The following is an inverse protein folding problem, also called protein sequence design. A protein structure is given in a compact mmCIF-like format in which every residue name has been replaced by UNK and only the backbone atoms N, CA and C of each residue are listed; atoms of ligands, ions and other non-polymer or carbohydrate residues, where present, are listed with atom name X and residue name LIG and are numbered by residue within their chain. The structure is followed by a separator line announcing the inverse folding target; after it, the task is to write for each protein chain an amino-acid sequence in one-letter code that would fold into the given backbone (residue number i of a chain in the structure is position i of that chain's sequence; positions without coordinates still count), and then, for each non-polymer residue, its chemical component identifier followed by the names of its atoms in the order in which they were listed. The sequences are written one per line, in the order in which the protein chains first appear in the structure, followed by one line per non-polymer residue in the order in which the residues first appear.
data_IF_179081147912
#
_entry.id   IF_179081147912
#
_cell.length_a   1.000
_cell.length_b   1.000
_cell.length_c   1.000
_cell.angle_alpha   90.00
_cell.angle_beta   90.00
_cell.angle_gamma   90.00
#
_symmetry.space_group_name_H-M   'P 1'
#
loop_
_entity.id
_entity.type
_entity.pdbx_description
1 polymer ?
#
# COMPACT_ATOMS: atom_id res chain seq x y z
N UNK A 1 19.46 6.20 -6.90
CA UNK A 1 17.95 5.94 -7.49
C UNK A 1 17.56 4.65 -6.69
N UNK A 2 18.30 3.75 -7.41
CA UNK A 2 18.36 1.99 -7.03
C UNK A 2 19.10 1.66 -5.39
N UNK A 3 20.14 2.52 -5.32
CA UNK A 3 20.69 2.33 -3.69
C UNK A 3 19.24 3.21 -2.40
N UNK A 4 18.64 4.31 -3.04
CA UNK A 4 17.78 4.87 -2.26
C UNK A 4 16.97 3.60 -2.03
N UNK A 5 16.42 3.43 -2.85
CA UNK A 5 14.74 2.32 -2.93
C UNK A 5 15.49 1.23 -1.75
N UNK A 6 17.00 0.78 -1.90
CA UNK A 6 16.94 -0.46 -1.15
C UNK A 6 17.51 0.03 0.58
N UNK A 7 18.03 1.51 0.57
CA UNK A 7 18.12 1.97 1.34
C UNK A 7 16.74 1.71 2.55
N UNK A 8 15.61 2.50 1.45
CA UNK A 8 14.70 2.63 2.26
C UNK A 8 13.66 1.76 2.94
N UNK A 9 14.04 0.43 1.86
CA UNK A 9 13.20 -0.95 2.00
C UNK A 9 14.11 -1.44 3.61
N UNK A 10 15.42 -1.46 3.73
CA UNK A 10 16.45 -1.88 4.98
C UNK A 10 16.00 -0.85 6.27
N UNK A 11 15.51 -0.06 5.87
CA UNK A 11 15.15 1.00 7.28
C UNK A 11 13.43 1.14 7.44
N UNK A 12 12.74 0.56 6.43
CA UNK A 12 11.53 0.07 7.00
C UNK A 12 11.57 -1.17 7.46
N UNK A 13 12.81 -2.12 7.01
CA UNK A 13 12.97 -3.02 7.87
C UNK A 13 13.89 -3.58 9.02
N UNK A 14 14.36 -2.52 9.21
CA UNK A 14 15.83 -2.44 10.44
C UNK A 14 14.80 -2.35 11.87
N UNK A 15 13.56 -1.67 12.19
CA UNK A 15 13.04 -2.02 13.62
C UNK A 15 12.89 -0.69 13.47
N UNK A 16 13.91 0.64 13.16
CA UNK A 16 14.17 1.82 13.55
C UNK A 16 12.88 3.21 13.52
N UNK A 17 12.10 2.24 13.07
CA UNK A 17 10.58 3.56 11.95
C UNK A 17 10.17 4.22 13.80
N UNK A 18 10.08 5.37 13.44
CA UNK A 18 9.00 6.05 14.64
C UNK A 18 7.96 5.73 14.89
N UNK A 19 6.61 5.92 15.78
CA UNK A 19 5.67 5.41 16.37
C UNK A 19 4.88 5.89 15.33
N UNK A 20 5.01 7.30 14.85
CA UNK A 20 4.05 7.48 13.47
C UNK A 20 4.34 6.84 12.09
N UNK A 21 5.22 6.55 12.10
CA UNK A 21 5.83 6.17 10.48
C UNK A 21 5.51 4.62 10.90
N UNK A 22 5.67 3.60 11.85
CA UNK A 22 5.03 2.35 12.36
C UNK A 22 3.47 2.15 11.97
N UNK A 23 2.93 2.99 12.46
CA UNK A 23 1.62 3.34 12.28
C UNK A 23 0.60 3.12 10.86
N UNK A 24 1.76 4.39 9.84
CA UNK A 24 1.14 5.06 8.65
C UNK A 24 1.52 3.02 7.98
N UNK A 25 2.56 2.85 8.20
CA UNK A 25 2.89 1.31 7.36
C UNK A 25 2.13 0.30 7.54
N UNK A 26 1.53 0.23 9.47
CA UNK A 26 0.85 -1.28 9.59
C UNK A 26 -0.81 -0.69 9.03
N UNK A 27 -0.80 0.75 9.05
CA UNK A 27 -2.20 0.79 8.55
C UNK A 27 -2.08 0.59 7.05
N UNK A 28 -0.65 0.97 6.21
CA UNK A 28 -0.96 0.51 4.77
C UNK A 28 -0.97 -0.87 4.36
N UNK A 29 -0.35 -1.54 5.09
CA UNK A 29 -0.47 -2.99 5.08
C UNK A 29 -1.29 -3.27 5.63
N UNK A 30 -2.23 -2.89 6.26
CA UNK A 30 -3.79 -3.29 6.40
C UNK A 30 -5.01 -3.05 5.41
N UNK A 31 -4.62 -2.15 4.87
CA UNK A 31 -5.25 -1.49 4.13
C UNK A 31 -5.13 -2.61 2.35
N UNK A 32 -3.68 -2.53 2.13
CA UNK A 32 -3.87 -3.85 1.27
C UNK A 32 -4.12 -4.98 1.22
N UNK A 33 -4.29 -5.48 2.69
CA UNK A 33 -4.33 -6.63 2.71
C UNK A 33 -5.81 -6.92 2.88
N UNK A 34 -6.69 -5.82 3.26
CA UNK A 34 -8.60 -5.73 3.24
C UNK A 34 -9.05 -5.85 1.45
N UNK A 35 -8.36 -4.60 1.23
CA UNK A 35 -8.65 -4.67 -0.09
C UNK A 35 -8.25 -5.82 -0.84
N UNK A 36 -7.15 -6.70 -0.64
CA UNK A 36 -6.84 -7.75 -1.23
C UNK A 36 -8.00 -9.06 -1.05
N UNK A 37 -8.19 -9.26 0.45
CA UNK A 37 -9.24 -9.86 0.56
C UNK A 37 -10.75 -9.41 -0.39
N UNK A 38 -11.22 -8.32 0.00
CA UNK A 38 -12.41 -8.22 -0.79
C UNK A 38 -12.63 -8.44 -2.23
N UNK A 39 -11.35 -7.70 -2.33
CA UNK A 39 -11.45 -8.00 -3.72
C UNK A 39 -11.22 -9.87 -4.99
N UNK A 40 -10.73 -10.32 -3.84
CA UNK A 40 -10.65 -12.09 -3.88
C UNK A 40 -12.09 -12.56 -3.59
N UNK A 41 -12.84 -12.15 -2.27
CA UNK A 41 -14.31 -12.78 -1.90
C UNK A 41 -15.20 -12.40 -2.66
N UNK A 42 -14.85 -10.93 -3.15
CA UNK A 42 -15.32 -10.48 -4.76
C UNK A 42 -15.64 -11.95 -6.10
N UNK A 43 -14.03 -12.01 -6.25
CA UNK A 43 -13.90 -13.02 -7.27
C UNK A 43 -14.70 -14.46 -7.30
N UNK A 44 -14.66 -14.75 -5.81
CA UNK A 44 -15.12 -16.38 -5.87
C UNK A 44 -16.62 -16.34 -5.80
N UNK A 45 -17.36 -15.05 -5.44
CA UNK A 45 -18.93 -14.96 -5.68
C UNK A 45 -19.61 -14.33 -6.71
N UNK A 46 -18.70 -14.53 -7.92
CA UNK A 46 -18.82 -13.72 -9.26
C UNK A 46 -20.14 -15.01 -10.42
N UNK A 47 -20.73 -15.39 -9.28
CA UNK A 47 -22.26 -15.79 -10.90
C UNK A 47 -23.05 -14.72 -10.70
N UNK A 48 -23.12 -13.64 -9.77
CA UNK A 48 -24.18 -12.49 -10.66
C UNK A 48 -23.03 -11.04 -10.71
N UNK A 49 -23.65 -10.42 -11.33
CA UNK A 49 -22.82 -9.05 -12.19
C UNK A 49 -23.16 -8.13 -11.04
N UNK A 50 -22.30 -8.50 -9.75
CA UNK A 50 -21.93 -7.10 -8.92
C UNK A 50 -20.95 -6.54 -9.04
N UNK A 51 -21.39 -4.90 -9.36
CA UNK A 51 -20.15 -4.21 -9.53
C UNK A 51 -19.21 -3.57 -8.48
N UNK A 52 -19.13 -4.52 -7.55
CA UNK A 52 -18.17 -4.23 -7.20
C UNK A 52 -16.44 -4.99 -6.97
N UNK A 53 -15.46 -3.92 -6.65
CA UNK A 53 -13.86 -4.40 -6.68
C UNK A 53 -13.44 -5.76 -7.71
N UNK A 54 -13.06 -5.02 -8.77
CA UNK A 54 -12.54 -6.49 -9.69
C UNK A 54 -11.39 -6.49 -8.73
N UNK A 55 -10.99 -7.87 -9.67
CA UNK A 55 -9.24 -8.22 -9.83
C UNK A 55 -8.45 -7.06 -10.39
N UNK A 56 -9.01 -6.91 -12.18
CA UNK A 56 -8.26 -5.34 -12.31
C UNK A 56 -8.23 -4.21 -11.28
N UNK A 57 -8.93 -4.12 -10.90
CA UNK A 57 -8.88 -2.60 -10.14
C UNK A 57 -8.58 -2.57 -9.15
N UNK A 58 -8.72 -4.06 -8.48
CA UNK A 58 -7.43 -4.27 -6.68
C UNK A 58 -6.31 -3.07 -7.46
N UNK A 59 -5.69 -3.14 -7.98
CA UNK A 59 -4.22 -2.22 -8.18
C UNK A 59 -4.44 -1.08 -8.25
N UNK A 60 -5.64 -0.03 -8.30
CA UNK A 60 -5.65 0.92 -8.61
C UNK A 60 -6.22 1.23 -7.21
N UNK A 61 -6.80 0.55 -6.13
CA UNK A 61 -8.03 1.01 -4.91
C UNK A 61 -7.09 0.27 -3.88
N UNK A 62 -5.95 -0.86 -4.02
CA UNK A 62 -5.99 -0.95 -2.91
C UNK A 62 -4.55 -0.55 -2.82
N UNK A 63 -3.61 -1.06 -3.92
CA UNK A 63 -2.01 -0.79 -4.28
C UNK A 63 -1.55 1.11 -4.64
N UNK A 64 -2.28 1.36 -4.78
CA UNK A 64 -2.10 3.07 -5.48
C UNK A 64 -2.28 3.78 -4.56
N UNK A 65 -3.09 3.29 -3.27
CA UNK A 65 -3.60 4.17 -2.33
C UNK A 65 -2.85 4.08 -1.23
N UNK A 66 -2.56 3.12 -0.83
CA UNK A 66 -1.62 2.84 -0.03
C UNK A 66 0.04 3.10 -0.27
N UNK A 67 0.56 3.06 -1.33
CA UNK A 67 1.81 3.72 -1.52
C UNK A 67 1.75 5.34 -1.97
N UNK A 68 0.79 5.55 -2.29
CA UNK A 68 0.64 7.62 -2.71
C UNK A 68 0.92 8.12 -1.54
N UNK A 69 1.25 7.90 0.11
CA UNK A 69 1.63 8.91 1.06
C UNK A 69 2.83 9.22 0.88
N UNK A 70 3.82 8.17 0.84
CA UNK A 70 5.14 7.58 0.88
C UNK A 70 5.73 8.56 -0.66
N UNK A 71 5.32 8.31 -1.74
CA UNK A 71 5.47 9.71 -3.17
C UNK A 71 5.27 10.35 -2.58
N UNK A 72 3.93 11.47 -2.01
CA UNK A 72 3.53 12.78 -1.69
C UNK A 72 5.37 12.93 -0.70
N UNK A 73 5.07 12.13 0.59
CA UNK A 73 6.18 12.20 1.49
C UNK A 73 7.53 12.66 0.94
N UNK A 74 8.19 11.49 -0.40
CA UNK A 74 9.22 11.62 -0.91
C UNK A 74 9.32 12.76 -1.67
N UNK A 75 8.41 13.29 -2.56
CA UNK A 75 8.53 14.83 -3.25
C UNK A 75 8.41 15.64 -2.50
N UNK A 76 7.56 15.63 -1.23
CA UNK A 76 7.38 17.24 -0.70
C UNK A 76 8.90 17.18 0.45
N UNK A 77 9.78 16.22 0.46
CA UNK A 77 10.92 15.94 1.54
C UNK A 77 11.76 16.86 1.03
N UNK A 78 11.99 18.04 1.59
CA UNK A 78 13.28 18.96 1.31
C UNK A 78 14.33 18.44 1.78
N UNK A 79 14.90 18.90 0.32
CA UNK A 79 16.55 18.12 0.14
C UNK A 79 17.11 19.19 0.64
N UNK A 80 17.42 19.35 2.04
CA UNK A 80 18.23 19.75 3.01
C UNK A 80 19.81 18.72 2.96
#
# INVERSE_FOLDING_TARGET
MWQDLKNFFFWLFSGELSQNQKICTTASLAWIIFIGYLTWWNGLKSFAVDKSFRWDEWFWFGLVPAISPYFFYYIWKKKD
#
